data_IF_029977290889
#
_entry.id   IF_029977290889
#
_cell.length_a   1.000
_cell.length_b   1.000
_cell.length_c   1.000
_cell.angle_alpha   90.00
_cell.angle_beta   90.00
_cell.angle_gamma   90.00
#
_symmetry.space_group_name_H-M   'P 1'
#
loop_
_entity.id
_entity.type
_entity.pdbx_description
1 polymer ?
#
# COMPACT_ATOMS: atom_id res chain seq x y z
N UNK A 1 -12.61 -23.13 19.50
CA UNK A 1 -12.22 -22.56 18.30
C UNK A 1 -13.84 -22.43 17.66
N UNK A 2 -14.15 -21.46 17.10
CA UNK A 2 -15.40 -21.44 16.40
C UNK A 2 -15.74 -21.41 14.80
N UNK A 3 -16.63 -22.25 14.40
CA UNK A 3 -16.48 -21.84 13.14
C UNK A 3 -16.46 -20.54 12.37
N UNK A 4 -16.88 -19.36 12.80
CA UNK A 4 -16.36 -17.96 12.18
C UNK A 4 -14.91 -17.95 12.62
N UNK A 5 -14.09 -18.41 13.96
CA UNK A 5 -12.95 -18.34 14.05
C UNK A 5 -11.67 -19.31 12.90
N UNK A 6 -12.69 -19.98 12.33
CA UNK A 6 -11.92 -20.95 11.55
C UNK A 6 -12.25 -20.45 10.13
N UNK A 7 -12.87 -19.82 9.75
CA UNK A 7 -13.08 -19.10 8.61
C UNK A 7 -12.00 -17.78 8.44
N UNK A 8 -11.77 -17.14 9.69
CA UNK A 8 -10.99 -16.13 9.34
C UNK A 8 -9.69 -16.43 9.63
N UNK A 9 -8.97 -17.70 10.11
CA UNK A 9 -8.36 -17.98 10.23
C UNK A 9 -7.72 -18.53 8.82
N UNK A 10 -8.96 -19.33 7.88
CA UNK A 10 -8.34 -19.57 6.65
C UNK A 10 -8.14 -18.08 5.60
N UNK A 11 -8.61 -17.25 5.64
CA UNK A 11 -8.47 -15.84 5.37
C UNK A 11 -7.10 -15.44 5.67
N UNK A 12 -5.92 -15.75 6.96
CA UNK A 12 -5.38 -14.72 7.43
C UNK A 12 -3.91 -15.37 7.05
N UNK A 13 -4.18 -16.91 7.09
CA UNK A 13 -2.83 -17.68 6.40
C UNK A 13 -2.66 -17.74 4.86
N UNK A 14 -3.58 -17.29 4.41
CA UNK A 14 -3.46 -16.85 2.42
C UNK A 14 -2.35 -15.41 2.30
N UNK A 15 -2.48 -15.01 3.40
CA UNK A 15 -1.86 -13.45 2.89
C UNK A 15 -0.61 -13.61 2.96
N UNK A 16 -0.15 -12.35 2.16
CA UNK A 16 1.43 -11.83 1.64
C UNK A 16 1.20 -10.30 1.68
N UNK A 17 2.41 -10.35 2.78
CA UNK A 17 3.16 -8.73 2.62
C UNK A 17 2.85 -8.23 1.32
N UNK A 18 2.43 -7.00 1.20
CA UNK A 18 3.05 -6.22 -0.11
C UNK A 18 4.54 -5.55 -0.17
N UNK A 19 4.73 -6.22 -1.37
CA UNK A 19 6.49 -5.72 -1.64
C UNK A 19 6.44 -4.40 -1.79
N UNK A 20 5.73 -3.21 -2.36
CA UNK A 20 5.56 -2.11 -2.67
C UNK A 20 4.83 -0.83 -2.59
N UNK A 21 5.22 0.09 -2.54
CA UNK A 21 4.09 1.27 -2.44
C UNK A 21 2.58 1.15 -3.21
N UNK A 22 1.82 0.96 -2.44
CA UNK A 22 0.88 1.11 -3.84
C UNK A 22 0.02 2.17 -4.59
N UNK A 23 -0.08 2.44 -5.59
CA UNK A 23 -0.58 3.95 -6.02
C UNK A 23 -2.23 3.75 -5.15
N UNK A 24 -3.21 2.82 -4.75
CA UNK A 24 -3.98 2.72 -3.99
C UNK A 24 -3.83 3.28 -2.94
N UNK A 25 -2.84 3.59 -1.83
CA UNK A 25 -2.51 4.28 -0.57
C UNK A 25 -1.34 5.30 -0.68
N UNK A 26 -1.37 5.60 -1.73
CA UNK A 26 -0.19 6.61 -1.76
C UNK A 26 -0.35 8.24 -1.34
N UNK A 27 -1.15 8.53 -1.47
CA UNK A 27 -2.01 9.43 -1.23
C UNK A 27 -2.20 9.60 0.51
N UNK A 28 -2.03 8.63 1.27
CA UNK A 28 -2.58 8.12 2.80
C UNK A 28 -1.28 8.93 3.20
N UNK A 29 -1.43 8.42 5.01
CA UNK A 29 -0.50 8.71 5.62
C UNK A 29 1.31 8.01 5.79
N UNK A 30 2.29 9.17 5.59
CA UNK A 30 3.20 8.57 5.43
C UNK A 30 4.18 8.10 6.05
N UNK A 31 3.59 8.14 7.36
CA UNK A 31 4.37 7.19 8.79
C UNK A 31 4.25 6.11 8.53
N UNK A 32 2.06 5.53 7.95
CA UNK A 32 1.89 4.65 8.03
C UNK A 32 2.57 3.46 6.99
N UNK A 33 2.90 4.56 5.58
CA UNK A 33 3.20 3.55 4.63
C UNK A 33 4.38 3.43 4.68
N UNK A 34 5.09 4.28 5.88
CA UNK A 34 6.79 3.29 5.72
C UNK A 34 6.90 2.38 6.82
N UNK A 35 5.93 2.48 7.80
CA UNK A 35 5.61 1.10 8.70
C UNK A 35 5.25 -0.18 7.69
N UNK A 36 4.24 -0.20 6.87
CA UNK A 36 3.87 -1.20 6.01
C UNK A 36 5.19 -1.50 4.89
N UNK A 37 5.57 -0.54 4.39
CA UNK A 37 7.06 -0.61 3.27
C UNK A 37 7.80 -1.33 4.27
N UNK A 38 8.37 -1.11 5.23
CA UNK A 38 9.71 -1.87 6.04
C UNK A 38 9.33 -3.18 6.95
N UNK A 39 7.49 -3.61 6.35
CA UNK A 39 6.90 -4.58 7.53
C UNK A 39 7.27 -4.84 8.50
N UNK A 40 6.75 -3.71 9.66
CA UNK A 40 6.33 -3.31 10.90
C UNK A 40 5.18 -3.44 11.66
N UNK A 41 4.40 -3.50 10.30
CA UNK A 41 3.28 -4.03 11.01
C UNK A 41 2.92 -5.44 10.80
N UNK A 42 1.92 -5.96 11.93
CA UNK A 42 1.67 -7.07 11.67
C UNK A 42 1.06 -7.54 10.61
N UNK A 43 1.18 -8.83 9.95
CA UNK A 43 -0.06 -9.30 8.73
C UNK A 43 -1.37 -9.09 9.41
N UNK A 44 -1.88 -8.88 8.20
CA UNK A 44 -3.21 -8.63 8.94
C UNK A 44 -4.00 -9.52 9.28
N UNK A 45 -5.00 -9.63 10.27
CA UNK A 45 -5.11 -10.30 11.56
C UNK A 45 -6.62 -10.63 11.19
N UNK A 46 -8.04 -9.69 10.20
CA UNK A 46 -9.40 -9.56 10.20
C UNK A 46 -10.02 -10.24 9.08
N UNK A 47 -9.81 -11.49 9.11
CA UNK A 47 -10.77 -11.92 8.01
C UNK A 47 -12.08 -11.59 7.28
N UNK A 48 -12.65 -11.01 8.55
CA UNK A 48 -13.94 -10.44 7.88
C UNK A 48 -13.91 -9.05 7.41
N UNK A 49 -12.50 -8.49 7.26
CA UNK A 49 -12.33 -7.27 6.41
C UNK A 49 -11.63 -8.14 5.14
N UNK A 50 -10.46 -9.53 5.19
CA UNK A 50 -10.28 -9.58 3.62
C UNK A 50 -11.17 -10.10 3.05
N UNK A 51 -12.41 -10.99 3.86
CA UNK A 51 -13.44 -11.25 2.70
C UNK A 51 -13.94 -10.12 2.11
N UNK A 52 -14.35 -9.03 2.97
CA UNK A 52 -14.30 -7.72 2.54
C UNK A 52 -13.75 -7.24 1.51
N UNK A 53 -12.42 -7.75 1.12
CA UNK A 53 -11.81 -7.29 -0.23
C UNK A 53 -11.96 -8.09 -0.84
N UNK A 54 -11.95 -9.40 -0.84
CA UNK A 54 -12.26 -10.34 -2.05
C UNK A 54 -13.75 -9.84 -2.58
N UNK A 55 -14.67 -9.60 -1.62
CA UNK A 55 -15.79 -9.60 -2.15
C UNK A 55 -15.88 -8.13 -3.13
N UNK A 56 -15.06 -7.11 -2.94
CA UNK A 56 -14.72 -5.69 -3.70
C UNK A 56 -13.77 -6.30 -5.53
N UNK A 57 -12.97 -7.61 -5.45
CA UNK A 57 -12.48 -7.99 -6.42
C UNK A 57 -14.08 -8.48 -7.40
N UNK A 58 -13.91 -9.23 -6.77
CA UNK A 58 -15.25 -10.31 -7.41
C UNK A 58 -16.34 -9.52 -7.93
N UNK A 59 -16.47 -7.96 -7.49
CA UNK A 59 -17.46 -6.98 -7.90
C UNK A 59 -16.86 -6.36 -9.23
N UNK A 60 -15.57 -6.20 -9.25
CA UNK A 60 -14.76 -5.80 -10.22
C UNK A 60 -14.84 -6.67 -11.28
N UNK A 61 -14.64 -7.83 -11.06
CA UNK A 61 -14.73 -8.83 -12.18
C UNK A 61 -15.88 -8.79 -12.90
N UNK A 62 -17.06 -8.98 -12.06
CA UNK A 62 -18.43 -9.03 -12.42
C UNK A 62 -18.63 -7.70 -13.36
N UNK A 63 -18.36 -6.52 -12.85
CA UNK A 63 -19.14 -5.20 -13.42
C UNK A 63 -18.06 -5.07 -14.77
N UNK A 64 -16.47 -5.78 -15.07
CA UNK A 64 -15.69 -5.70 -16.20
C UNK A 64 -16.33 -6.46 -17.48
N UNK A 65 -16.87 -7.89 -16.71
CA UNK A 65 -17.57 -8.91 -17.65
C UNK A 65 -19.11 -8.48 -17.88
N UNK A 66 -19.56 -7.78 -17.63
CA UNK A 66 -20.80 -7.30 -18.03
C UNK A 66 -19.95 -6.03 -19.00
N UNK A 67 -19.56 -4.94 -19.02
CA UNK A 67 -19.49 -4.06 -19.86
C UNK A 67 -19.07 -4.81 -21.18
N UNK A 68 -17.89 -6.13 -20.78
CA UNK A 68 -17.76 -6.70 -22.26
C UNK A 68 -18.76 -7.08 -23.29
N UNK A 69 -20.00 -7.62 -22.40
CA UNK A 69 -20.94 -8.24 -23.06
C UNK A 69 -21.96 -6.81 -23.61
N UNK A 70 -21.56 -5.80 -23.04
CA UNK A 70 -22.90 -4.72 -23.43
C UNK A 70 -22.26 -4.19 -25.04
N UNK A 71 -22.11 -4.36 -25.75
CA UNK A 71 -20.96 -4.30 -26.92
C UNK A 71 -20.90 -2.31 -27.70
N UNK A 72 -21.72 -1.46 -26.75
CA UNK A 72 -21.52 -0.26 -26.79
C UNK A 72 -19.95 0.11 -26.24
N UNK A 73 -19.86 -0.24 -25.37
CA UNK A 73 -18.14 -0.23 -24.48
C UNK A 73 -17.12 -1.07 -25.17
N UNK A 74 -16.06 -0.65 -25.37
CA UNK A 74 -15.02 -1.52 -25.27
C UNK A 74 -14.11 -1.63 -24.46
N UNK A 75 -13.98 -2.71 -23.51
CA UNK A 75 -13.15 -3.20 -22.33
C UNK A 75 -12.34 -3.81 -22.71
N UNK A 76 -10.71 -3.81 -22.01
CA UNK A 76 -9.52 -4.45 -21.76
C UNK A 76 -9.05 -4.12 -20.88
N UNK A 77 -9.19 -5.44 -20.01
CA UNK A 77 -8.58 -5.29 -18.75
C UNK A 77 -7.19 -6.03 -18.49
N UNK A 78 -6.77 -6.86 -19.56
CA UNK A 78 -5.75 -6.66 -19.74
C UNK A 78 -4.89 -6.74 -21.16
N UNK A 79 -3.10 -6.61 -21.09
CA UNK A 79 -2.55 -6.53 -22.67
C UNK A 79 -2.81 -7.43 -23.28
N UNK A 80 -1.57 -7.66 -24.48
CA UNK A 80 -1.94 -9.00 -25.38
C UNK A 80 -1.31 -10.10 -25.29
N UNK A 81 -0.66 -10.11 -24.14
CA UNK A 81 0.08 -11.26 -23.18
C UNK A 81 -1.22 -11.97 -22.02
N UNK A 82 -2.18 -11.40 -22.18
CA UNK A 82 -3.03 -11.55 -20.66
C UNK A 82 -2.79 -10.90 -19.48
N UNK A 83 -1.37 -10.43 -20.02
CA UNK A 83 -1.28 -9.37 -18.41
C UNK A 83 -1.99 -8.06 -17.84
N UNK A 84 -2.35 -7.99 -16.81
CA UNK A 84 -2.92 -6.81 -16.08
C UNK A 84 -2.04 -5.53 -16.60
N UNK A 85 -2.67 -4.49 -17.17
CA UNK A 85 -2.16 -3.16 -17.37
C UNK A 85 -1.46 -2.46 -15.95
N UNK A 86 -0.11 -2.43 -15.98
CA UNK A 86 0.58 -1.93 -14.57
C UNK A 86 1.32 -0.99 -14.44
N UNK A 87 1.73 -0.44 -13.57
CA UNK A 87 3.10 0.61 -13.86
C UNK A 87 3.95 0.41 -12.65
N UNK A 88 5.24 1.37 -12.95
CA UNK A 88 6.26 0.81 -11.52
C UNK A 88 7.04 2.11 -11.99
N UNK A 89 7.72 2.38 -10.67
CA UNK A 89 8.47 3.58 -10.39
C UNK A 89 9.32 2.75 -9.51
N UNK A 90 10.45 3.72 -9.00
CA UNK A 90 11.06 3.91 -8.15
C UNK A 90 12.19 2.37 -7.80
N UNK A 91 12.19 1.67 -9.29
CA UNK A 91 12.69 0.14 -9.16
C UNK A 91 11.94 -0.51 -8.93
N UNK A 92 11.00 -0.50 -8.97
CA UNK A 92 9.63 -1.51 -8.61
C UNK A 92 9.06 -1.40 -7.52
N UNK A 93 9.66 0.24 -6.54
CA UNK A 93 9.32 0.09 -4.93
C UNK A 93 7.61 0.76 -5.39
N UNK A 94 7.45 1.10 -6.34
CA UNK A 94 6.22 2.03 -6.44
C UNK A 94 5.41 1.38 -7.55
N UNK A 95 4.10 0.90 -7.46
CA UNK A 95 3.76 0.54 -8.60
C UNK A 95 2.36 0.26 -7.88
N UNK A 96 1.34 0.06 -9.32
CA UNK A 96 -0.26 -0.32 -9.19
C UNK A 96 -0.59 -0.93 -10.57
N UNK A 97 -2.15 -1.85 -10.03
CA UNK A 97 -2.43 -2.07 -11.87
C UNK A 97 -3.53 -1.73 -11.74
N UNK A 98 -4.10 -1.01 -12.69
CA UNK A 98 -5.77 -0.53 -13.28
C UNK A 98 -6.41 -1.96 -13.17
N UNK A 99 -7.99 -1.40 -13.33
CA UNK A 99 -8.72 -2.57 -13.87
C UNK A 99 -9.38 -2.78 -15.16
N UNK A 100 -8.86 -1.73 -15.98
CA UNK A 100 -8.50 -1.77 -17.21
C UNK A 100 -8.65 -0.58 -18.16
N UNK A 101 -9.06 -0.48 -19.06
CA UNK A 101 -9.29 0.36 -20.02
C UNK A 101 -9.93 0.42 -20.87
N UNK A 102 -11.03 1.74 -21.25
CA UNK A 102 -12.50 1.65 -22.04
C UNK A 102 -12.42 2.44 -23.08
N UNK A 103 -12.93 1.91 -24.39
CA UNK A 103 -13.49 3.18 -25.61
C UNK A 103 -14.70 3.07 -25.69
N UNK A 104 -15.18 4.04 -26.45
CA UNK A 104 -16.80 4.82 -26.55
C UNK A 104 -17.50 4.59 -25.08
N UNK A 105 -17.00 4.88 -24.43
CA UNK A 105 -17.65 5.24 -22.82
C UNK A 105 -18.73 6.66 -22.93
N UNK A 106 -17.90 7.81 -23.70
CA UNK A 106 -18.15 8.89 -24.06
C UNK A 106 -18.63 8.60 -25.55
N UNK A 107 -19.81 9.25 -25.67
CA UNK A 107 -20.67 9.02 -27.01
C UNK A 107 -20.02 10.38 -27.92
N UNK A 108 -19.48 11.94 -27.09
CA UNK A 108 -18.68 12.82 -27.47
C UNK A 108 -17.41 12.79 -28.41
N UNK A 109 -16.72 12.00 -27.72
CA UNK A 109 -15.72 11.16 -28.00
C UNK A 109 -15.07 9.59 -28.60
N UNK A 110 -16.16 8.90 -28.50
CA UNK A 110 -15.54 7.81 -29.15
C UNK A 110 -14.88 6.73 -28.89
N UNK A 111 -13.72 7.15 -29.95
CA UNK A 111 -12.14 7.10 -29.73
C UNK A 111 -11.39 6.95 -29.06
N UNK A 112 -11.74 8.26 -27.94
CA UNK A 112 -10.74 8.20 -26.93
C UNK A 112 -10.93 6.85 -25.56
N UNK A 113 -9.34 6.29 -25.67
CA UNK A 113 -9.09 5.54 -24.32
C UNK A 113 -9.27 6.57 -23.22
N UNK A 114 -9.65 5.71 -21.64
CA UNK A 114 -10.09 6.18 -20.73
C UNK A 114 -9.50 4.66 -19.62
N UNK A 115 -8.96 5.29 -18.64
CA UNK A 115 -8.63 4.19 -17.22
C UNK A 115 -10.39 3.82 -17.35
N UNK A 116 -10.11 2.37 -16.87
CA UNK A 116 -11.67 2.01 -16.21
C UNK A 116 -11.08 1.74 -14.41
N UNK A 117 -11.41 2.36 -13.53
CA UNK A 117 -11.71 2.14 -12.21
C UNK A 117 -13.08 1.45 -11.71
N UNK A 118 -13.26 0.73 -10.91
CA UNK A 118 -14.17 0.05 -10.28
C UNK A 118 -14.16 0.13 -8.88
N UNK A 119 -15.18 0.04 -8.13
CA UNK A 119 -15.19 0.77 -6.40
C UNK A 119 -16.46 -0.05 -6.22
N UNK A 120 -16.35 -0.84 -4.94
CA UNK A 120 -17.17 -0.94 -4.14
C UNK A 120 -17.98 -0.23 -3.45
N UNK A 121 -18.90 0.39 -2.70
CA UNK A 121 -19.28 0.95 -1.42
C UNK A 121 -20.42 0.48 -0.61
N UNK A 122 -20.85 0.25 0.55
CA UNK A 122 -22.29 0.55 0.83
C UNK A 122 -23.33 1.56 0.80
N UNK A 123 -24.38 1.27 1.46
CA UNK A 123 -25.12 2.38 1.06
C UNK A 123 -24.94 3.77 1.68
N UNK A 124 -24.42 4.01 2.91
CA UNK A 124 -24.39 5.73 3.02
C UNK A 124 -23.32 6.16 2.14
N UNK A 125 -21.97 5.28 2.19
CA UNK A 125 -21.05 5.79 0.98
C UNK A 125 -21.28 5.85 -0.02
N UNK A 126 -22.54 4.96 -0.77
CA UNK A 126 -23.37 5.71 -2.11
C UNK A 126 -23.88 6.34 -2.23
N UNK A 127 -24.67 6.90 -1.12
CA UNK A 127 -25.40 7.94 -0.80
C UNK A 127 -24.71 9.53 -1.70
N UNK A 128 -23.48 9.18 -0.78
CA UNK A 128 -22.58 11.23 -1.10
C UNK A 128 -22.21 11.01 -2.23
N UNK A 129 -22.03 10.31 -3.53
CA UNK A 129 -22.34 10.44 -4.67
C UNK A 129 -23.61 10.81 -5.20
N UNK A 130 -24.78 10.16 -5.19
CA UNK A 130 -26.14 10.44 -5.54
C UNK A 130 -26.52 11.68 -5.09
N UNK A 131 -25.92 12.18 -3.74
CA UNK A 131 -25.89 13.26 -3.21
C UNK A 131 -25.12 14.60 -4.22
N UNK A 132 -24.74 14.48 -4.80
CA UNK A 132 -23.80 15.33 -5.78
C UNK A 132 -22.29 15.47 -5.11
N UNK A 133 -21.82 14.68 -4.18
CA UNK A 133 -20.15 14.52 -3.78
C UNK A 133 -20.03 13.97 -5.29
N UNK A 134 -18.56 14.40 -5.72
CA UNK A 134 -17.89 13.99 -6.85
C UNK A 134 -16.97 12.61 -6.10
N UNK A 135 -16.56 11.84 -7.48
CA UNK A 135 -15.39 10.68 -6.90
C UNK A 135 -14.39 11.60 -6.08
N UNK A 136 -13.77 12.27 -6.65
CA UNK A 136 -12.50 13.02 -6.09
C UNK A 136 -12.51 13.24 -4.63
N UNK A 137 -13.88 14.26 -4.48
CA UNK A 137 -14.06 14.46 -3.24
C UNK A 137 -14.46 13.62 -2.27
N UNK A 138 -15.37 12.32 -2.25
CA UNK A 138 -15.39 11.11 -2.43
C UNK A 138 -14.42 10.67 -1.21
N UNK A 139 -13.40 10.35 -1.54
CA UNK A 139 -11.69 10.06 -1.19
C UNK A 139 -10.61 10.42 -1.57
N UNK A 140 -9.73 11.28 -0.85
CA UNK A 140 -8.62 11.20 -1.50
C UNK A 140 -7.68 10.34 -1.71
N UNK A 141 -7.57 9.61 -1.21
CA UNK A 141 -7.07 8.15 -1.71
C UNK A 141 -7.37 7.79 -2.92
N UNK A 142 -8.84 7.76 -3.42
CA UNK A 142 -9.24 7.79 -4.75
C UNK A 142 -8.75 8.11 -5.54
N UNK A 143 -9.08 9.43 -5.72
CA UNK A 143 -8.88 10.62 -6.11
C UNK A 143 -7.30 10.73 -6.49
N UNK A 144 -6.27 10.44 -5.42
CA UNK A 144 -4.42 10.76 -5.97
C UNK A 144 -4.82 9.21 -6.67
N UNK A 145 -5.07 8.04 -6.47
CA UNK A 145 -5.15 6.48 -7.31
C UNK A 145 -5.14 7.02 -8.73
N UNK A 146 -6.49 7.30 -8.99
CA UNK A 146 -6.97 7.77 -10.17
C UNK A 146 -5.99 8.42 -11.28
N UNK A 147 -5.66 9.45 -10.35
CA UNK A 147 -5.05 10.89 -11.26
C UNK A 147 -3.76 10.49 -11.57
N UNK A 148 -2.98 9.68 -10.44
CA UNK A 148 -1.92 8.56 -10.81
C UNK A 148 -1.87 7.45 -12.18
N UNK A 149 -2.58 7.34 -11.91
CA UNK A 149 -2.84 6.32 -13.27
C UNK A 149 -3.43 6.91 -14.09
N UNK A 150 -4.10 7.78 -14.38
CA UNK A 150 -3.96 8.86 -15.95
C UNK A 150 -2.64 8.97 -16.27
N UNK A 151 -2.00 9.77 -15.50
CA UNK A 151 -0.76 10.18 -15.70
C UNK A 151 0.30 9.09 -16.08
N UNK A 152 0.57 8.09 -15.28
CA UNK A 152 1.22 6.72 -15.65
C UNK A 152 0.90 6.30 -16.89
N UNK A 153 -0.16 6.22 -17.55
CA UNK A 153 -0.48 6.02 -19.00
C UNK A 153 -0.81 6.37 -20.06
N UNK A 154 -0.87 7.73 -19.94
CA UNK A 154 -0.69 9.12 -20.62
C UNK A 154 -2.16 9.37 -21.52
N UNK A 155 -3.41 9.53 -20.39
CA UNK A 155 -4.46 9.08 -20.43
C UNK A 155 -5.13 10.54 -19.86
N UNK A 156 -5.76 11.08 -20.23
CA UNK A 156 -6.66 12.63 -20.14
C UNK A 156 -7.87 11.97 -19.10
N UNK A 157 -8.29 10.91 -19.11
CA UNK A 157 -9.79 10.79 -18.83
C UNK A 157 -10.07 9.48 -18.41
N UNK A 158 -10.52 8.94 -16.85
CA UNK A 158 -11.25 8.12 -16.60
C UNK A 158 -12.65 7.62 -16.21
N UNK A 159 -12.92 6.24 -16.60
CA UNK A 159 -14.31 6.32 -16.55
C UNK A 159 -14.70 5.54 -14.91
N UNK A 160 -14.87 5.92 -13.95
CA UNK A 160 -15.19 5.18 -12.70
C UNK A 160 -17.00 4.58 -12.85
N UNK A 161 -16.41 3.68 -12.34
CA UNK A 161 -18.20 2.90 -11.28
C UNK A 161 -17.64 2.35 -10.16
N UNK A 162 -18.62 3.18 -9.37
CA UNK A 162 -19.23 2.60 -7.84
C UNK A 162 -20.34 1.74 -7.88
N UNK A 163 -20.00 0.23 -7.22
CA UNK A 163 -21.55 -0.78 -7.16
C UNK A 163 -21.65 -0.70 -5.58
N UNK A 164 -23.09 -0.01 -5.33
CA UNK A 164 -23.56 -0.68 -4.09
C UNK A 164 -23.66 -1.66 -3.97
N UNK A 165 -22.57 -2.61 -2.56
CA UNK A 165 -23.05 -3.87 -2.59
C UNK A 165 -24.28 -4.21 -1.57
N UNK A 166 -25.10 -3.48 -1.35
CA UNK A 166 -26.28 -3.66 -0.54
C UNK A 166 -27.35 -3.93 -1.12
N UNK A 167 -27.81 -3.06 -2.70
CA UNK A 167 -29.01 -3.12 -3.29
C UNK A 167 -28.46 -3.11 -4.64
N UNK A 168 -27.28 -3.34 -5.37
CA UNK A 168 -27.01 -3.22 -6.74
C UNK A 168 -26.48 -1.83 -7.56
N UNK A 169 -27.26 -1.01 -7.37
CA UNK A 169 -27.04 0.32 -7.78
C UNK A 169 -25.76 0.55 -8.31
N UNK A 170 -25.56 1.12 -9.48
CA UNK A 170 -24.47 1.84 -10.30
C UNK A 170 -24.24 3.68 -10.29
N UNK A 171 -23.49 3.82 -9.63
CA UNK A 171 -22.97 5.18 -10.04
C UNK A 171 -21.79 4.94 -11.64
N UNK A 172 -21.99 6.01 -11.89
CA UNK A 172 -20.74 6.22 -13.38
C UNK A 172 -20.35 7.73 -12.87
N UNK A 173 -19.13 8.37 -13.06
CA UNK A 173 -18.72 9.27 -13.29
C UNK A 173 -17.30 9.62 -14.28
N UNK A 174 -16.96 10.30 -15.30
CA UNK A 174 -15.74 10.94 -16.14
C UNK A 174 -15.08 11.83 -14.80
N UNK A 175 -13.77 11.34 -14.48
CA UNK A 175 -12.89 12.42 -14.21
C UNK A 175 -11.66 12.50 -15.38
N UNK A 176 -11.36 13.77 -15.05
CA UNK A 176 -10.42 14.65 -15.59
C UNK A 176 -8.94 14.20 -15.34
N UNK A 177 -7.66 13.95 -16.16
CA UNK A 177 -6.55 14.05 -15.29
C UNK A 177 -6.31 15.68 -15.18
N UNK A 178 -5.31 15.78 -13.55
CA UNK A 178 -4.93 16.85 -13.22
C UNK A 178 -3.02 16.59 -13.59
N UNK A 179 -2.85 17.29 -13.71
CA UNK A 179 -1.03 17.48 -13.77
C UNK A 179 -0.75 17.34 -12.48
N UNK A 180 0.67 16.92 -12.35
CA UNK A 180 1.63 17.31 -11.32
C UNK A 180 1.48 16.16 -10.27
N UNK A 181 0.26 15.27 -10.19
CA UNK A 181 -0.18 14.44 -9.04
C UNK A 181 0.92 12.99 -8.65
N UNK A 182 1.11 12.62 -10.61
CA UNK A 182 2.05 11.87 -9.99
C UNK A 182 3.46 12.08 -9.72
N UNK A 183 3.84 12.86 -10.05
CA UNK A 183 5.76 13.31 -9.83
C UNK A 183 5.43 13.68 -8.41
N UNK A 184 4.42 14.33 -7.61
CA UNK A 184 4.39 14.83 -6.30
C UNK A 184 4.32 13.41 -5.22
N UNK A 185 3.44 12.39 -5.92
CA UNK A 185 3.82 10.77 -5.00
C UNK A 185 5.01 10.38 -5.60
N UNK A 186 5.47 10.83 -6.39
CA UNK A 186 7.03 10.17 -6.57
C UNK A 186 7.64 10.66 -5.80
N UNK A 187 7.66 11.59 -5.68
CA UNK A 187 8.86 12.28 -4.73
C UNK A 187 8.24 12.10 -3.38
N UNK A 188 7.01 11.70 -2.69
CA UNK A 188 6.42 11.46 -1.65
C UNK A 188 6.83 9.79 -1.15
N UNK A 189 7.01 9.11 -2.37
CA UNK A 189 6.78 7.48 -2.21
C UNK A 189 8.64 7.62 -2.18
N UNK A 190 9.35 8.33 -2.85
CA UNK A 190 11.23 8.29 -2.31
C UNK A 190 11.53 8.87 -1.33
N UNK A 191 10.70 9.74 -0.77
CA UNK A 191 10.90 10.22 0.53
C UNK A 191 10.95 9.21 2.09
N UNK A 192 9.53 8.43 1.66
CA UNK A 192 9.25 7.33 2.72
C UNK A 192 10.30 6.37 2.35
N UNK A 193 10.78 5.49 1.24
CA UNK A 193 11.14 4.79 0.98
C UNK A 193 13.01 4.88 1.55
N UNK A 194 13.61 5.89 1.28
CA UNK A 194 14.62 6.32 1.61
C UNK A 194 14.99 6.68 2.93
N UNK A 195 13.84 7.11 3.81
CA UNK A 195 13.88 7.39 5.23
C UNK A 195 14.47 5.95 6.16
N UNK A 196 14.97 6.54 6.97
CA UNK A 196 15.98 5.72 8.32
C UNK A 196 14.96 5.15 9.46
N UNK A 197 14.01 6.76 9.35
CA UNK A 197 13.11 6.89 10.47
C UNK A 197 11.39 7.03 9.68
N UNK A 198 10.31 7.08 10.47
CA UNK A 198 9.04 6.82 10.38
C UNK A 198 8.54 8.35 10.47
N UNK A 199 8.63 9.05 9.32
CA UNK A 199 8.13 10.45 9.19
C UNK A 199 7.14 10.56 10.09
N UNK A 200 6.97 11.95 10.32
CA UNK A 200 6.22 12.44 11.56
C UNK A 200 4.67 12.08 11.19
N UNK A 201 4.42 11.66 12.06
CA UNK A 201 2.36 11.62 12.11
C UNK A 201 1.63 12.78 11.68
N UNK A 202 0.94 12.89 10.70
CA UNK A 202 -0.06 14.14 10.25
C UNK A 202 -1.03 14.33 11.59
N UNK A 203 -1.02 13.26 12.43
CA UNK A 203 -2.27 13.04 13.60
C UNK A 203 -1.66 13.27 14.67
N UNK A 204 -2.59 13.45 15.69
CA UNK A 204 -2.39 13.36 16.84
C UNK A 204 -2.86 11.97 17.21
N UNK A 205 -1.70 11.26 18.38
CA UNK A 205 -2.17 9.76 19.23
C UNK A 205 -3.22 9.91 19.28
N UNK A 206 -4.26 10.39 19.62
CA UNK A 206 -5.59 10.58 19.66
C UNK A 206 -6.41 10.45 18.74
N UNK A 207 -6.36 10.80 17.23
CA UNK A 207 -7.28 11.13 16.35
C UNK A 207 -7.97 9.96 15.80
N UNK A 208 -9.01 9.87 15.24
CA UNK A 208 -10.12 8.99 15.38
C UNK A 208 -9.55 8.04 13.92
N UNK A 209 -8.50 8.32 13.22
CA UNK A 209 -8.15 7.72 12.22
C UNK A 209 -7.47 6.89 12.41
N UNK A 210 -6.19 6.91 13.28
CA UNK A 210 -5.63 6.03 14.12
C UNK A 210 -6.42 5.03 15.16
N UNK A 211 -7.84 5.68 15.50
CA UNK A 211 -8.26 4.64 16.76
C UNK A 211 -9.31 3.50 15.66
N UNK A 212 -10.04 3.80 14.32
CA UNK A 212 -11.04 3.43 13.78
C UNK A 212 -9.92 2.62 12.81
N UNK A 213 -9.08 3.29 12.43
CA UNK A 213 -8.72 1.87 11.23
C UNK A 213 -7.14 1.40 11.65
N UNK A 214 -6.69 1.35 13.20
CA UNK A 214 -5.25 0.46 13.33
C UNK A 214 -6.06 -0.53 14.41
N UNK A 215 -5.55 -1.59 14.78
CA UNK A 215 -5.93 -2.22 15.67
C UNK A 215 -4.49 -1.80 16.67
N UNK A 216 -5.00 -2.36 18.17
CA UNK A 216 -4.48 -1.75 19.15
C UNK A 216 -2.56 -1.89 19.26
N UNK A 217 -1.98 -3.03 18.58
CA UNK A 217 -1.08 -3.70 17.89
C UNK A 217 -0.08 -2.36 17.13
N UNK A 218 -1.17 -2.04 16.16
CA UNK A 218 -0.27 -1.12 14.97
C UNK A 218 -0.06 0.11 15.80
N UNK A 219 -1.60 0.28 16.26
CA UNK A 219 -1.16 1.66 17.19
C UNK A 219 -0.02 2.02 18.37
N UNK A 220 0.35 0.72 19.05
CA UNK A 220 1.26 0.91 19.95
C UNK A 220 2.92 1.12 18.83
N UNK A 221 3.04 0.37 17.67
CA UNK A 221 3.63 0.16 16.58
C UNK A 221 3.59 1.88 16.19
N UNK A 222 2.77 2.25 15.30
CA UNK A 222 2.80 3.44 15.12
C UNK A 222 3.33 4.29 16.07
N UNK A 223 3.36 4.60 17.28
CA UNK A 223 3.18 5.61 18.11
C UNK A 223 4.74 5.24 18.78
N UNK A 224 5.36 4.47 18.31
CA UNK A 224 6.67 3.40 18.81
C UNK A 224 6.50 3.39 20.31
N UNK A 225 5.57 2.83 21.05
CA UNK A 225 5.85 2.54 21.90
C UNK A 225 5.90 0.70 22.06
N UNK A 226 6.03 0.15 21.39
CA UNK A 226 6.24 -1.18 20.95
C UNK A 226 6.80 -1.56 19.99
N UNK A 227 8.26 -2.86 19.63
CA UNK A 227 8.74 -3.21 18.70
C UNK A 227 7.30 -4.40 17.84
N UNK A 228 7.73 -4.05 16.46
CA UNK A 228 7.10 -5.21 15.05
C UNK A 228 7.34 -6.67 16.01
N UNK A 229 6.85 -7.33 16.11
CA UNK A 229 6.43 -8.59 16.77
C UNK A 229 8.19 -9.65 16.17
N UNK A 230 7.77 -9.06 14.39
CA UNK A 230 7.93 -10.14 13.42
C UNK A 230 9.59 -9.22 12.89
N UNK A 231 11.05 -10.45 13.42
CA UNK A 231 12.32 -10.01 12.53
C UNK A 231 12.05 -9.62 10.99
N UNK A 232 12.56 -9.32 10.40
CA UNK A 232 12.19 -9.04 8.85
C UNK A 232 13.32 -8.46 8.11
N UNK A 233 14.21 -8.57 7.54
CA UNK A 233 15.60 -7.95 6.66
C UNK A 233 14.53 -6.26 6.79
N UNK A 234 13.65 -5.83 6.43
CA UNK A 234 12.52 -4.73 6.04
C UNK A 234 12.92 -4.06 7.25
N UNK A 235 12.63 -4.28 8.67
CA UNK A 235 12.71 -3.59 9.49
C UNK A 235 14.29 -4.06 10.01
N UNK A 236 14.73 -4.32 9.43
CA UNK A 236 16.73 -4.38 9.76
C UNK A 236 17.47 -3.21 9.00
N UNK A 237 18.30 -2.70 10.73
CA UNK A 237 19.16 -2.10 10.19
C UNK A 237 20.58 -1.94 8.91
N UNK A 238 20.41 -2.86 8.46
CA UNK A 238 21.68 -3.99 7.37
C UNK A 238 20.97 -3.26 6.27
N UNK A 239 19.82 -3.39 6.09
CA UNK A 239 19.06 -3.30 4.52
C UNK A 239 18.70 -2.55 4.05
N UNK A 240 18.77 -2.31 3.00
CA UNK A 240 18.34 -1.13 1.92
C UNK A 240 17.55 -1.49 1.03
N UNK A 241 16.09 -0.94 0.28
CA UNK A 241 16.17 -1.16 -1.19
C UNK A 241 17.14 -0.36 -2.21
N UNK A 242 16.80 -0.94 -3.12
CA UNK A 242 17.30 -0.75 -4.45
C UNK A 242 16.68 -0.20 -5.43
N UNK A 243 16.96 0.58 -5.82
CA UNK A 243 16.48 1.72 -7.12
C UNK A 243 16.50 1.23 -8.39
N UNK A 244 17.60 0.78 -8.70
CA UNK A 244 18.07 -0.04 -10.39
C UNK A 244 17.48 -1.38 -10.37
N UNK A 245 17.09 -2.01 -9.69
CA UNK A 245 15.99 -3.23 -9.84
C UNK A 245 14.32 -3.43 -9.91
N UNK A 246 13.68 -4.09 -9.53
CA UNK A 246 12.28 -4.71 -9.68
C UNK A 246 11.93 -5.04 -7.84
N UNK A 247 11.67 -4.06 -7.44
CA UNK A 247 12.11 -3.93 -5.76
C UNK A 247 12.78 -4.53 -4.72
N UNK A 248 14.15 -4.47 -5.67
CA UNK A 248 15.22 -5.51 -4.53
C UNK A 248 15.44 -4.84 -3.74
N UNK A 249 16.12 -5.92 -2.90
CA UNK A 249 16.96 -4.75 -2.01
C UNK A 249 18.12 -5.80 -0.96
N UNK A 250 19.33 -5.03 -0.47
CA UNK A 250 20.37 -5.80 -0.21
C UNK A 250 20.73 -5.71 0.89
N UNK A 251 21.40 -6.30 1.35
CA UNK A 251 22.40 -6.45 3.02
C UNK A 251 23.13 -5.73 3.20
N UNK A 252 23.56 -5.06 3.84
CA UNK A 252 25.23 -3.95 4.26
C UNK A 252 26.16 -5.36 4.98
N UNK A 253 25.16 -5.56 5.71
CA UNK A 253 26.23 -6.59 6.56
C UNK A 253 27.08 -7.90 5.67
N UNK A 254 26.26 -8.40 4.94
CA UNK A 254 26.84 -9.42 4.27
C UNK A 254 26.98 -9.13 2.68
N UNK A 255 27.03 -7.54 2.54
CA UNK A 255 27.34 -7.11 0.85
C UNK A 255 26.63 -7.44 -0.37
N UNK A 256 25.31 -8.51 -0.21
CA UNK A 256 24.49 -9.06 -1.24
C UNK A 256 22.83 -8.68 -1.02
N UNK A 257 22.88 -9.34 -2.51
CA UNK A 257 21.05 -8.59 -2.57
C UNK A 257 20.20 -9.51 -1.37
N UNK A 258 18.90 -9.62 -1.46
CA UNK A 258 18.31 -10.42 -0.30
C UNK A 258 17.18 -10.17 -0.99
N UNK A 259 17.01 -11.63 -1.39
CA UNK A 259 15.24 -12.33 -2.28
C UNK A 259 14.04 -11.72 -1.43
N UNK A 260 13.02 -12.07 -1.55
CA UNK A 260 11.33 -12.19 -0.68
C UNK A 260 11.61 -13.33 0.37
N UNK A 261 12.25 -14.51 0.08
CA UNK A 261 11.85 -15.53 1.31
C UNK A 261 12.97 -14.98 2.35
N UNK A 262 14.29 -14.70 2.31
CA UNK A 262 14.85 -14.05 2.73
C UNK A 262 14.22 -12.72 3.69
N UNK A 263 14.00 -11.84 3.20
CA UNK A 263 13.43 -10.55 3.55
C UNK A 263 12.53 -11.05 4.66
N UNK A 264 11.62 -12.58 4.21
CA UNK A 264 10.42 -12.73 5.44
C UNK A 264 10.76 -13.43 6.64
N UNK A 265 11.96 -14.02 5.85
CA UNK A 265 12.62 -15.02 7.28
C UNK A 265 13.42 -13.99 8.32
N UNK A 266 14.22 -13.02 7.67
CA UNK A 266 15.31 -12.60 8.76
C UNK A 266 16.19 -13.34 8.72
N UNK A 267 17.08 -12.76 9.68
CA UNK A 267 18.38 -13.66 10.47
C UNK A 267 18.85 -13.23 11.80
N UNK A 268 19.93 -14.20 12.12
CA UNK A 268 20.32 -14.11 13.40
C UNK A 268 21.02 -12.56 13.46
N UNK A 269 21.80 -12.18 12.69
CA UNK A 269 22.65 -10.83 12.64
C UNK A 269 21.55 -9.94 12.50
N UNK A 270 19.83 -9.65 12.65
CA UNK A 270 19.20 -8.87 12.43
C UNK A 270 19.29 -7.48 13.52
N UNK A 271 19.46 -6.59 13.07
CA UNK A 271 19.30 -5.66 14.60
C UNK A 271 18.02 -4.35 13.86
N UNK A 272 17.73 -4.14 14.94
CA UNK A 272 16.23 -3.11 14.67
C UNK A 272 16.65 -1.57 14.38
N UNK A 273 16.08 -1.28 13.35
CA UNK A 273 15.96 0.28 12.47
C UNK A 273 15.87 0.70 13.97
N UNK A 274 16.98 1.51 14.72
CA UNK A 274 17.24 2.30 15.53
C UNK A 274 16.05 3.28 16.05
N UNK A 275 15.64 3.89 14.58
CA UNK A 275 13.92 4.49 15.07
C UNK A 275 12.62 3.75 15.42
N UNK A 276 12.63 2.75 15.08
CA UNK A 276 11.72 1.53 15.71
C UNK A 276 11.83 1.37 17.42
N UNK A 277 13.00 1.67 18.07
CA UNK A 277 13.44 1.67 19.11
C UNK A 277 13.45 2.61 20.16
N UNK A 278 11.91 3.05 20.51
CA UNK A 278 12.07 3.82 21.62
C UNK A 278 11.56 3.48 22.96
N UNK A 279 12.48 2.78 23.89
CA UNK A 279 12.66 1.67 24.69
C UNK A 279 13.44 2.05 25.74
N UNK A 280 13.51 2.02 27.04
CA UNK A 280 14.66 2.45 28.02
C UNK A 280 15.91 1.79 27.61
N UNK A 281 16.59 2.38 27.42
CA UNK A 281 17.94 1.95 27.44
C UNK A 281 18.74 1.24 28.79
N UNK A 282 18.81 -0.06 28.38
CA UNK A 282 19.74 -0.74 29.63
C UNK A 282 21.07 -1.15 30.01
N UNK A 283 21.80 -0.25 28.39
CA UNK A 283 23.42 -0.39 29.02
C UNK A 283 23.95 -0.42 27.71
N UNK A 284 25.10 0.42 27.86
CA UNK A 284 26.21 0.47 26.37
C UNK A 284 27.01 -0.42 26.89
N UNK A 285 27.49 -0.90 25.53
CA UNK A 285 29.01 -2.21 25.65
C UNK A 285 29.38 -1.78 24.73
N UNK A 286 30.71 -1.70 24.36
CA UNK A 286 31.44 -1.69 22.93
C UNK A 286 31.23 -0.81 21.67
N UNK A 287 30.48 0.43 22.28
CA UNK A 287 29.75 0.97 20.89
C UNK A 287 28.38 0.63 20.41
N UNK A 288 27.99 -0.05 21.27
CA UNK A 288 26.45 -0.86 21.41
C UNK A 288 25.75 -0.72 22.20
N UNK A 289 23.94 -0.11 22.05
CA UNK A 289 23.13 0.38 22.94
C UNK A 289 21.82 -0.93 23.33
N UNK A 290 21.96 -1.22 24.28
CA UNK A 290 21.34 -2.60 24.65
C UNK A 290 19.72 -1.38 25.30
N UNK A 291 18.79 -2.41 24.88
CA UNK A 291 17.44 -1.69 24.92
C UNK A 291 16.50 -2.99 26.41
N UNK A 292 15.73 -2.46 26.58
CA UNK A 292 15.35 -3.57 27.61
C UNK A 292 14.09 -4.50 27.67
N UNK A 293 13.72 -4.75 26.51
CA UNK A 293 13.29 -6.06 25.81
C UNK A 293 13.98 -6.68 24.60
N UNK A 294 15.05 -7.71 25.10
CA UNK A 294 15.52 -8.98 23.97
C UNK A 294 16.42 -7.88 23.26
N UNK A 295 17.17 -9.05 22.01
CA UNK A 295 18.46 -8.98 21.11
C UNK A 295 18.41 -7.69 20.68
N UNK A 296 18.16 -6.34 21.00
CA UNK A 296 18.00 -4.85 19.81
C UNK A 296 19.61 -4.43 20.46
N UNK A 297 20.07 -4.76 19.66
CA UNK A 297 22.17 -4.08 19.58
C UNK A 297 22.04 -2.78 18.49
N UNK A 298 21.70 -1.92 19.16
CA UNK A 298 21.97 -0.63 17.82
C UNK A 298 23.48 -0.19 18.56
N UNK A 299 24.48 -0.27 17.77
CA UNK A 299 25.91 0.98 17.36
C UNK A 299 24.98 1.80 17.10
N UNK A 300 25.77 2.60 17.69
CA UNK A 300 25.94 3.89 17.68
C UNK A 300 27.27 4.73 17.36
N UNK A 301 27.74 3.60 16.72
CA UNK A 301 29.57 3.99 16.32
C UNK A 301 29.58 4.64 14.87
N UNK A 302 29.96 5.75 14.92
CA UNK A 302 30.11 6.36 13.63
C UNK A 302 30.52 5.74 12.58
N UNK A 303 29.97 6.48 11.47
CA UNK A 303 30.10 5.36 9.63
C UNK A 303 31.46 5.28 9.71
N UNK A 304 32.26 6.18 10.05
CA UNK A 304 33.85 6.27 9.87
C UNK A 304 34.52 4.86 10.52
N UNK A 305 33.88 3.79 11.47
CA UNK A 305 34.61 3.17 11.88
C UNK A 305 34.71 1.75 11.54
N UNK A 306 33.38 1.66 10.75
CA UNK A 306 33.41 0.08 10.20
C UNK A 306 34.17 -0.32 9.29
N UNK A 307 35.63 0.51 9.15
CA UNK A 307 36.27 -0.40 8.08
C UNK A 307 37.86 -0.23 8.88
N UNK A 308 37.84 -1.60 9.59
CA UNK A 308 38.91 -2.08 10.04
C UNK A 308 38.80 -3.27 10.65
#
# INVERSE_FOLDING_TARGET
MTLVDEFDQLEVDGQRRRQHLGMSVIGGDPRKLWLEFRWSFPVFENGRILRLFDLGNRIEDQVVDRLKKMGTIKVSATDKEGNQYRCSFLGGHMGGSVDGVVKQADPENPEEVMILEVKSANNNRFRELQQGESYEDWSNDYSVQIQCYMAAFDLKRALIIVYNKNDSDIYTEIVEARDGVLDEMIEKAKLIIQADSPPPSPYSSTDYRIRKFMTQKQQAIYNLKQLPDDINCRNCAHSEPVFDGDGAWRCNNFSKPIDEATQRKGCEQHIWLSSLVNLPINGLSGGATTYAKGKALITNAPKDQAGK
#
